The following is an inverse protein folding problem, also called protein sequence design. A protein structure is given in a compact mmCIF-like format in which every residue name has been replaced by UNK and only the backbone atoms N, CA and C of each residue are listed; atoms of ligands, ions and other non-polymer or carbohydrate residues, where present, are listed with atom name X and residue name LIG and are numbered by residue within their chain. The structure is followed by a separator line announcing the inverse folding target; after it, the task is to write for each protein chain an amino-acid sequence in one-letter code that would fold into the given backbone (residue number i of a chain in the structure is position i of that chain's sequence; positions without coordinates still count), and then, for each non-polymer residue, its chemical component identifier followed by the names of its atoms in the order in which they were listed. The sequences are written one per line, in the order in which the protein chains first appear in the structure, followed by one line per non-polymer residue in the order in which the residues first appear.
data_IF_221108871310
#
_entry.id   IF_221108871310
#
_cell.length_a   1.000
_cell.length_b   1.000
_cell.length_c   1.000
_cell.angle_alpha   90.00
_cell.angle_beta   90.00
_cell.angle_gamma   90.00
#
_symmetry.space_group_name_H-M   'P 1'
#
loop_
_entity.id
_entity.type
_entity.pdbx_description
1 polymer ?
#
# COMPACT_ATOMS: atom_id res chain seq x y z
N UNK A 1 -11.36 -14.71 27.20
CA UNK A 1 -11.56 -13.55 26.48
C UNK A 1 -12.21 -12.77 26.69
N UNK A 2 -12.36 -11.18 26.20
CA UNK A 2 -12.93 -9.82 26.59
C UNK A 2 -13.18 -9.63 25.05
N UNK A 3 -15.07 -9.35 25.31
CA UNK A 3 -15.33 -8.15 24.34
C UNK A 3 -14.76 -6.81 23.88
N UNK A 4 -14.41 -6.67 22.39
CA UNK A 4 -13.62 -5.55 22.10
C UNK A 4 -14.68 -3.83 22.50
N UNK A 5 -15.75 -4.33 22.78
CA UNK A 5 -16.56 -3.04 23.16
C UNK A 5 -17.45 -3.33 24.01
N UNK A 6 -18.08 -2.16 25.02
CA UNK A 6 -19.08 -2.51 25.77
C UNK A 6 -20.60 -2.68 25.31
N UNK A 7 -20.30 -2.42 23.47
CA UNK A 7 -21.39 -2.49 22.78
C UNK A 7 -21.55 -4.48 22.43
N UNK A 8 -20.74 -4.76 22.03
CA UNK A 8 -20.52 -6.55 22.12
C UNK A 8 -20.67 -7.01 23.16
N UNK A 9 -20.51 -6.61 24.34
CA UNK A 9 -21.00 -7.33 25.88
C UNK A 9 -22.78 -7.56 25.61
N UNK A 10 -22.86 -6.14 25.53
CA UNK A 10 -24.68 -6.12 25.62
C UNK A 10 -25.20 -7.02 25.16
N UNK A 11 -24.53 -7.24 23.68
CA UNK A 11 -25.46 -8.08 22.61
C UNK A 11 -25.16 -9.57 23.11
N UNK A 12 -23.91 -9.68 23.29
CA UNK A 12 -23.75 -11.05 24.23
C UNK A 12 -24.88 -11.43 25.66
N UNK A 13 -25.01 -10.49 26.24
CA UNK A 13 -25.63 -10.65 26.74
C UNK A 13 -27.27 -10.89 26.39
N UNK A 14 -27.65 -10.05 25.37
CA UNK A 14 -28.82 -10.18 25.05
C UNK A 14 -28.95 -11.48 24.54
N UNK A 15 -27.86 -12.35 24.08
CA UNK A 15 -27.88 -13.33 23.24
C UNK A 15 -27.66 -14.76 24.20
N UNK A 16 -27.78 -14.79 25.14
CA UNK A 16 -27.81 -15.50 26.69
C UNK A 16 -28.49 -15.57 27.07
N UNK A 17 -29.12 -14.27 27.49
CA UNK A 17 -30.75 -13.88 27.86
C UNK A 17 -32.00 -14.51 26.49
N UNK A 18 -31.79 -14.71 26.02
CA UNK A 18 -32.49 -15.25 24.59
C UNK A 18 -32.24 -16.92 24.92
N UNK A 19 -31.18 -17.57 25.51
CA UNK A 19 -30.91 -19.12 25.31
C UNK A 19 -29.94 -18.95 23.83
N UNK A 20 -30.01 -18.38 23.37
CA UNK A 20 -28.82 -18.38 21.68
C UNK A 20 -27.71 -18.50 21.95
N UNK A 21 -27.16 -19.66 21.02
CA UNK A 21 -25.88 -20.10 21.65
C UNK A 21 -25.15 -18.99 19.78
N UNK A 22 -23.86 -18.53 20.34
CA UNK A 22 -23.12 -17.87 19.78
C UNK A 22 -21.79 -18.68 19.52
N UNK A 23 -20.92 -18.08 18.74
CA UNK A 23 -19.88 -18.02 18.33
C UNK A 23 -19.22 -16.49 18.56
N UNK A 24 -18.06 -16.43 18.86
CA UNK A 24 -17.27 -14.77 18.51
C UNK A 24 -15.92 -14.96 18.17
N UNK A 25 -16.15 -13.87 17.37
CA UNK A 25 -14.66 -13.52 16.13
C UNK A 25 -13.91 -14.81 16.22
N UNK A 26 -14.58 -16.47 15.92
CA UNK A 26 -14.56 -17.71 15.27
C UNK A 26 -13.85 -17.08 13.83
N UNK A 27 -14.89 -17.09 12.65
CA UNK A 27 -14.79 -16.98 11.55
C UNK A 27 -13.84 -15.82 11.07
N UNK A 28 -13.10 -15.73 9.69
CA UNK A 28 -12.78 -14.82 9.40
C UNK A 28 -13.09 -15.17 8.08
N UNK A 29 -13.62 -14.06 6.80
CA UNK A 29 -14.28 -14.29 6.11
C UNK A 29 -12.75 -13.50 4.54
N UNK A 30 -12.65 -13.94 3.63
CA UNK A 30 -11.32 -13.37 3.12
C UNK A 30 -12.28 -12.21 2.29
N UNK A 31 -11.71 -11.01 2.01
CA UNK A 31 -12.50 -10.25 0.48
C UNK A 31 -11.88 -9.46 -0.25
N UNK A 32 -11.44 -9.07 -1.35
CA UNK A 32 -11.11 -7.84 -2.37
C UNK A 32 -11.63 -6.64 -2.30
N UNK A 33 -11.04 -5.37 -2.51
CA UNK A 33 -11.62 -4.31 -2.71
C UNK A 33 -11.08 -3.95 -4.27
N UNK A 34 -11.28 -3.77 -5.60
CA UNK A 34 -10.41 -3.57 -6.41
C UNK A 34 -10.88 -1.80 -6.80
N UNK A 35 -9.46 -1.33 -6.96
CA UNK A 35 -9.28 0.25 -7.66
C UNK A 35 -8.49 0.40 -8.04
N UNK A 36 -8.27 1.81 -9.12
CA UNK A 36 -7.95 1.92 -10.53
C UNK A 36 -6.72 2.86 -10.00
N UNK A 37 -5.74 2.55 -10.49
CA UNK A 37 -4.56 3.34 -10.30
C UNK A 37 -4.41 4.32 -11.77
N UNK A 38 -3.79 5.66 -11.24
CA UNK A 38 -4.08 6.49 -11.44
C UNK A 38 -2.46 7.06 -11.40
N UNK A 39 -1.81 6.79 -12.18
CA UNK A 39 -0.36 7.93 -12.62
C UNK A 39 0.03 9.33 -12.95
N UNK A 40 0.73 9.79 -11.85
CA UNK A 40 0.65 11.24 -11.93
C UNK A 40 1.36 11.55 -13.67
N UNK A 41 2.35 11.03 -14.30
CA UNK A 41 2.92 11.17 -15.87
C UNK A 41 2.66 9.53 -16.46
N UNK A 42 2.22 9.75 -17.63
CA UNK A 42 2.37 9.03 -18.78
C UNK A 42 3.24 9.40 -20.28
N UNK A 43 4.46 8.86 -20.13
CA UNK A 43 5.59 9.30 -21.03
C UNK A 43 4.96 8.92 -22.29
N UNK A 44 5.25 9.49 -23.74
CA UNK A 44 5.04 8.82 -25.06
C UNK A 44 5.43 7.85 -25.71
N UNK A 45 6.87 7.45 -24.50
CA UNK A 45 7.67 5.93 -24.93
C UNK A 45 6.46 4.72 -24.00
N UNK A 46 5.79 4.94 -23.19
CA UNK A 46 5.38 4.43 -22.32
C UNK A 46 5.71 4.11 -21.07
N UNK A 47 6.45 4.63 -20.72
CA UNK A 47 7.11 4.87 -19.48
C UNK A 47 5.63 5.78 -18.16
N UNK A 48 5.69 5.17 -17.23
CA UNK A 48 4.84 5.39 -16.25
C UNK A 48 5.46 6.58 -15.23
N UNK A 49 5.90 7.59 -14.70
CA UNK A 49 6.35 8.14 -13.46
C UNK A 49 5.18 8.46 -12.72
N UNK A 50 5.40 8.20 -11.07
CA UNK A 50 5.00 8.40 -9.62
C UNK A 50 5.96 9.55 -9.05
N UNK A 51 5.26 10.39 -8.78
CA UNK A 51 5.88 11.38 -8.24
C UNK A 51 5.81 11.42 -6.41
N UNK A 52 6.36 11.25 -5.74
CA UNK A 52 6.08 11.10 -4.22
C UNK A 52 7.36 11.96 -3.35
N UNK A 53 6.44 13.42 -2.71
CA UNK A 53 7.43 13.56 -1.49
C UNK A 53 7.58 12.58 -0.26
N UNK A 54 6.19 12.80 0.66
CA UNK A 54 6.04 11.90 1.89
C UNK A 54 5.86 10.51 1.02
N UNK A 55 6.30 9.41 1.13
CA UNK A 55 5.41 7.93 0.99
C UNK A 55 4.82 7.02 1.54
N UNK A 56 4.08 7.46 2.17
CA UNK A 56 2.76 6.81 3.44
C UNK A 56 3.10 5.06 2.92
N UNK A 57 2.33 4.67 4.11
CA UNK A 57 2.11 3.07 4.13
C UNK A 57 1.30 2.35 3.15
N UNK A 58 0.28 2.98 2.50
CA UNK A 58 -1.12 2.57 1.76
C UNK A 58 -0.79 3.15 0.60
N UNK A 59 0.07 4.01 -0.19
CA UNK A 59 0.71 4.21 -1.76
C UNK A 59 1.96 3.25 -1.73
N UNK A 60 2.44 3.22 -0.67
CA UNK A 60 3.42 2.04 -1.01
C UNK A 60 3.24 0.63 -1.26
N UNK A 61 2.24 0.32 -0.73
CA UNK A 61 1.19 -0.90 -1.25
C UNK A 61 0.15 -0.99 -2.20
N UNK A 62 0.13 0.13 -2.46
CA UNK A 62 -0.45 0.51 -3.44
C UNK A 62 -0.10 -0.10 -5.01
N UNK A 63 0.98 0.79 -4.81
CA UNK A 63 2.48 1.08 -5.81
C UNK A 63 2.94 -0.51 -6.27
N UNK A 64 2.93 -1.66 -4.93
CA UNK A 64 3.54 -3.07 -4.78
C UNK A 64 2.52 -3.44 -5.67
N UNK A 65 1.07 -3.21 -5.19
CA UNK A 65 -0.05 -3.95 -5.69
C UNK A 65 0.00 -4.13 -7.21
N UNK A 66 0.20 -2.79 -7.54
CA UNK A 66 -0.25 -2.71 -9.11
C UNK A 66 1.06 -2.99 -9.75
N UNK A 67 2.47 -2.99 -9.31
CA UNK A 67 3.62 -3.90 -10.03
C UNK A 67 3.28 -5.76 -10.03
N UNK A 68 2.59 -5.88 -9.09
CA UNK A 68 2.37 -7.30 -8.89
C UNK A 68 1.37 -7.80 -9.89
N UNK A 69 0.50 -6.87 -10.30
CA UNK A 69 -0.65 -7.15 -10.71
C UNK A 69 -0.45 -6.61 -12.04
N UNK A 70 0.37 -6.09 -12.62
CA UNK A 70 0.82 -5.15 -13.89
C UNK A 70 2.25 -4.97 -14.05
N UNK A 71 2.82 -6.30 -14.08
CA UNK A 71 4.01 -6.49 -14.19
C UNK A 71 5.05 -5.76 -15.69
N UNK A 72 3.88 -5.54 -16.93
CA UNK A 72 3.66 -4.88 -17.96
C UNK A 72 4.24 -3.39 -17.98
N UNK A 73 3.36 -2.80 -16.92
CA UNK A 73 3.61 -1.35 -16.51
C UNK A 73 5.19 -1.13 -16.72
N UNK A 74 5.69 -0.14 -17.47
CA UNK A 74 6.59 0.40 -16.79
C UNK A 74 7.13 1.32 -15.47
N UNK A 75 6.39 1.32 -14.69
CA UNK A 75 6.28 1.65 -13.24
C UNK A 75 7.16 2.52 -12.99
N UNK A 76 7.91 3.78 -12.58
CA UNK A 76 9.20 4.20 -11.80
C UNK A 76 8.67 5.14 -11.11
N UNK A 77 9.65 5.18 -10.00
CA UNK A 77 9.54 6.64 -9.13
C UNK A 77 10.20 7.15 -8.72
N UNK A 78 9.43 8.25 -8.98
CA UNK A 78 10.51 9.92 -9.10
C UNK A 78 10.38 10.27 -7.34
N UNK A 79 11.33 10.75 -6.39
CA UNK A 79 11.05 11.06 -5.14
C UNK A 79 11.98 12.33 -5.00
N UNK A 80 11.06 13.30 -4.32
CA UNK A 80 11.63 14.39 -4.02
C UNK A 80 13.38 13.81 -2.94
N UNK A 81 12.48 12.70 -1.49
CA UNK A 81 14.13 12.42 -1.32
C UNK A 81 14.24 10.89 -0.79
N UNK A 82 14.60 10.38 -1.66
CA UNK A 82 14.66 8.62 -2.04
C UNK A 82 15.50 8.08 -0.61
N UNK A 83 15.88 8.75 0.09
CA UNK A 83 16.93 8.05 1.09
C UNK A 83 15.86 8.63 2.68
N UNK A 84 14.97 8.99 2.61
CA UNK A 84 14.13 9.04 3.39
C UNK A 84 13.49 7.57 3.89
N UNK A 85 13.66 7.24 5.39
CA UNK A 85 13.35 5.99 5.70
C UNK A 85 11.22 5.79 5.67
N UNK A 86 11.15 4.66 5.53
CA UNK A 86 9.71 4.19 5.28
C UNK A 86 8.45 4.49 6.90
N UNK A 87 9.54 4.49 8.06
CA UNK A 87 8.88 5.25 9.03
C UNK A 87 10.25 5.92 10.17
N UNK A 88 9.77 6.76 10.85
CA UNK A 88 10.83 7.13 11.77
C UNK A 88 11.63 5.68 12.65
N UNK A 89 11.21 4.61 12.80
CA UNK A 89 12.00 3.29 13.55
C UNK A 89 12.69 2.60 11.96
N UNK A 90 12.25 2.74 10.84
CA UNK A 90 12.86 1.77 9.83
C UNK A 90 14.12 2.00 9.37
N UNK A 91 15.24 0.85 9.47
CA UNK A 91 16.67 1.16 8.55
C UNK A 91 16.31 1.35 6.86
N UNK A 92 15.07 0.64 6.68
CA UNK A 92 14.58 0.81 4.82
C UNK A 92 14.44 2.49 4.34
N UNK A 93 14.73 2.57 3.38
CA UNK A 93 14.48 3.92 2.76
C UNK A 93 13.65 3.74 2.02
N UNK A 94 12.98 4.88 1.39
CA UNK A 94 12.35 4.53 -0.37
C UNK A 94 13.14 4.03 -1.36
N UNK A 95 14.27 4.43 -1.50
CA UNK A 95 15.04 3.78 -2.59
C UNK A 95 15.05 2.07 -2.31
N UNK A 96 15.63 1.99 -1.08
CA UNK A 96 15.74 0.47 -0.61
C UNK A 96 14.50 -0.66 -0.87
N UNK A 97 13.38 0.42 -0.52
CA UNK A 97 11.89 -0.10 -0.65
C UNK A 97 11.47 -0.67 -2.28
N UNK A 98 12.04 0.22 -3.33
CA UNK A 98 11.87 0.29 -4.27
C UNK A 98 12.60 -0.91 -4.92
N UNK A 99 14.29 -0.71 -4.67
CA UNK A 99 15.23 -1.95 -5.17
C UNK A 99 14.72 -3.59 -4.68
N UNK A 100 13.97 -3.65 -3.58
CA UNK A 100 13.29 -4.88 -3.23
C UNK A 100 12.45 -5.10 -4.58
N UNK A 101 11.63 -4.35 -4.87
CA UNK A 101 10.46 -4.96 -5.82
C UNK A 101 11.02 -4.45 -7.48
N UNK A 102 12.27 -4.05 -7.68
CA UNK A 102 12.81 -4.00 -9.11
C UNK A 102 12.14 -2.95 -9.18
N UNK A 103 11.44 -1.83 -8.65
CA UNK A 103 10.95 -0.49 -9.21
C UNK A 103 11.76 0.74 -9.74
N UNK A 104 12.20 1.13 -10.81
CA UNK A 104 13.13 2.09 -11.20
C UNK A 104 13.02 3.20 -10.26
N UNK A 105 13.83 3.91 -9.97
CA UNK A 105 13.60 4.79 -8.84
C UNK A 105 14.75 6.22 -9.36
N UNK A 106 14.34 7.22 -9.09
CA UNK A 106 15.52 8.53 -9.01
C UNK A 106 14.84 9.76 -8.05
N UNK A 107 15.97 11.00 -7.75
CA UNK A 107 15.35 11.98 -7.23
C UNK A 107 14.59 12.96 -8.56
N UNK A 108 13.96 13.54 -8.23
CA UNK A 108 12.99 14.26 -9.21
C UNK A 108 14.61 15.28 -9.61
N UNK A 109 15.75 15.79 -9.08
CA UNK A 109 16.07 16.50 -9.65
C UNK A 109 17.08 16.16 -10.78
N UNK A 110 16.99 14.05 -10.94
CA UNK A 110 18.04 13.71 -11.59
C UNK A 110 17.24 12.86 -12.39
N UNK A 111 16.09 12.90 -13.15
CA UNK A 111 15.46 12.12 -14.01
C UNK A 111 16.64 12.02 -15.33
N UNK A 112 16.77 10.44 -15.68
CA UNK A 112 17.72 9.71 -16.38
C UNK A 112 16.99 10.41 -17.83
N UNK A 113 17.52 11.05 -18.77
CA UNK A 113 17.21 11.16 -19.89
C UNK A 113 17.05 9.99 -20.61
N UNK A 114 17.89 8.41 -20.32
CA UNK A 114 17.04 7.53 -20.86
C UNK A 114 15.53 7.45 -20.57
N UNK A 115 14.97 7.77 -19.96
CA UNK A 115 13.52 7.33 -19.32
C UNK A 115 12.44 8.06 -20.53
N UNK A 116 12.94 9.68 -20.75
CA UNK A 116 11.98 10.93 -21.65
C UNK A 116 12.34 10.67 -22.70
N UNK A 117 13.08 9.60 -23.60
CA UNK A 117 13.56 8.79 -24.73
C UNK A 117 13.31 7.60 -25.18
#
# INVERSE_FOLDING_TARGET
MAFRSGLEEKVADLLCNLDIDYEYETEKVPYTIPHLYTPDFLLPNGVVLECKGYWDAADRRKVKAVKQQHPELDLRMVFQAPYNTITKKSKTTYAKYCEKLNIPWCSFANIPLKWLT
#
